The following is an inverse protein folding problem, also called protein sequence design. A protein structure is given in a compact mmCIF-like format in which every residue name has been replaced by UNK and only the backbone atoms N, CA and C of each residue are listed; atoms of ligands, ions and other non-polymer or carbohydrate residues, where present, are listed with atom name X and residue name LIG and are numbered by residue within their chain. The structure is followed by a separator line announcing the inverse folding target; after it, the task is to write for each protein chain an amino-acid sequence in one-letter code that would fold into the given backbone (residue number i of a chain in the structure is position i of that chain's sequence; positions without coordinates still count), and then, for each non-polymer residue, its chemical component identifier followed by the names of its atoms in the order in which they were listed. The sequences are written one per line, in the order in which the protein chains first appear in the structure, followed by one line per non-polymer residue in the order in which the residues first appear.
data_IF_074262708169
#
_entry.id   IF_074262708169
#
_cell.length_a   1.000
_cell.length_b   1.000
_cell.length_c   1.000
_cell.angle_alpha   90.00
_cell.angle_beta   90.00
_cell.angle_gamma   90.00
#
_symmetry.space_group_name_H-M   'P 1'
#
loop_
_entity.id
_entity.type
_entity.pdbx_description
1 polymer ?
#
# COMPACT_ATOMS: atom_id res chain seq x y z
N UNK A 1 2.99 9.09 -29.87
CA UNK A 1 3.19 8.78 -29.22
C UNK A 1 4.05 7.72 -28.55
N UNK A 2 5.24 8.06 -27.70
CA UNK A 2 6.19 7.49 -27.62
C UNK A 2 6.16 6.42 -26.63
N UNK A 3 6.96 4.99 -26.93
CA UNK A 3 6.20 4.06 -26.42
C UNK A 3 6.88 3.92 -25.08
N UNK A 4 6.13 4.44 -24.15
CA UNK A 4 6.96 4.34 -22.43
C UNK A 4 7.11 3.25 -22.37
N UNK A 5 6.95 1.89 -22.58
CA UNK A 5 7.14 0.55 -22.44
C UNK A 5 8.79 0.34 -22.34
N UNK A 6 9.12 0.99 -23.76
CA UNK A 6 10.72 1.30 -23.94
C UNK A 6 11.91 1.43 -22.63
N UNK A 7 11.25 2.57 -21.82
CA UNK A 7 11.96 2.85 -20.94
C UNK A 7 12.42 1.98 -19.67
N UNK A 8 11.74 1.39 -19.31
CA UNK A 8 11.76 -0.13 -18.61
C UNK A 8 12.65 -1.62 -19.41
N UNK A 9 13.24 -2.16 -18.26
CA UNK A 9 13.36 -3.52 -18.13
C UNK A 9 11.88 -4.16 -18.31
N UNK A 10 12.14 -5.72 -19.33
CA UNK A 10 11.13 -6.30 -19.53
C UNK A 10 11.10 -7.15 -17.88
N UNK A 11 9.99 -7.66 -17.18
CA UNK A 11 9.29 -7.82 -16.09
C UNK A 11 9.93 -9.18 -16.02
N UNK A 12 10.82 -9.82 -14.82
CA UNK A 12 11.11 -11.06 -14.40
C UNK A 12 9.85 -11.70 -13.44
N UNK A 13 8.82 -12.02 -14.16
CA UNK A 13 7.99 -12.91 -13.74
C UNK A 13 8.37 -14.14 -12.32
N UNK A 14 9.32 -13.93 -12.02
CA UNK A 14 9.63 -14.96 -11.13
C UNK A 14 10.01 -14.24 -9.74
N UNK A 15 10.05 -12.70 -9.79
CA UNK A 15 9.96 -12.07 -8.57
C UNK A 15 8.72 -11.51 -8.24
N UNK A 16 8.37 -11.44 -7.02
CA UNK A 16 6.88 -11.52 -6.74
C UNK A 16 7.56 -10.16 -5.36
N UNK A 17 6.39 -8.84 -5.60
CA UNK A 17 6.94 -8.39 -4.26
C UNK A 17 5.85 -8.30 -3.47
N UNK A 18 5.29 -8.38 -2.26
CA UNK A 18 4.43 -7.95 -1.30
C UNK A 18 3.96 -6.60 -1.35
N UNK A 19 2.67 -6.79 -1.93
CA UNK A 19 2.09 -4.86 -2.60
C UNK A 19 1.28 -4.90 -0.94
N UNK A 20 0.69 -3.68 -0.71
CA UNK A 20 -0.27 -3.33 0.02
C UNK A 20 -0.65 -2.21 -0.35
N UNK A 21 -2.05 -2.40 -0.17
CA UNK A 21 -3.28 -1.37 -1.09
C UNK A 21 -4.08 -0.56 0.24
N UNK A 22 -4.01 -0.61 1.52
CA UNK A 22 -4.25 -0.07 2.52
C UNK A 22 -4.42 1.24 3.15
N UNK A 23 -3.21 2.15 2.52
CA UNK A 23 -3.24 3.43 2.62
C UNK A 23 -4.45 4.41 2.54
N UNK A 24 -4.85 5.31 2.83
CA UNK A 24 -5.55 6.58 2.58
C UNK A 24 -5.15 7.86 2.94
N UNK A 25 -5.48 8.91 2.18
CA UNK A 25 -6.02 9.91 2.64
C UNK A 25 -7.09 11.22 2.70
N UNK A 26 -7.18 12.30 3.51
CA UNK A 26 -8.06 13.21 3.16
C UNK A 26 -9.00 13.14 2.10
N UNK A 27 -7.77 13.88 1.09
CA UNK A 27 -8.35 14.03 -0.14
C UNK A 27 -9.05 12.94 -1.20
N UNK A 28 -8.67 11.28 -0.81
CA UNK A 28 -9.42 10.22 -1.46
C UNK A 28 -10.39 9.44 -0.76
N UNK A 29 -10.09 9.20 0.54
CA UNK A 29 -10.57 8.58 1.11
C UNK A 29 -11.40 9.46 2.58
N UNK A 30 -11.44 10.47 2.48
CA UNK A 30 -12.28 11.49 3.37
C UNK A 30 -11.04 11.79 5.30
N UNK A 31 -10.53 10.37 5.28
CA UNK A 31 -9.66 10.80 6.48
C UNK A 31 -8.17 10.31 6.14
N UNK A 32 -7.17 10.07 7.18
CA UNK A 32 -6.49 9.69 6.88
C UNK A 32 -6.36 7.51 7.14
N UNK A 33 -5.84 6.72 6.39
CA UNK A 33 -6.00 5.40 7.03
C UNK A 33 -5.02 4.72 6.82
N UNK A 34 -4.20 3.77 7.90
CA UNK A 34 -3.12 3.19 8.07
C UNK A 34 -1.62 4.23 8.29
N UNK A 35 -2.08 5.52 7.61
CA UNK A 35 -0.89 6.15 8.01
C UNK A 35 -0.86 6.98 9.25
N UNK A 36 -2.22 6.90 10.01
CA UNK A 36 -2.91 7.33 11.51
C UNK A 36 -2.32 6.31 12.48
N UNK A 37 -2.11 5.28 12.24
CA UNK A 37 -1.75 3.95 12.96
C UNK A 37 -1.80 4.33 14.00
N UNK A 38 -2.41 3.65 15.43
CA UNK A 38 -2.26 3.77 16.50
C UNK A 38 -0.97 3.33 17.21
N UNK A 39 -0.61 3.63 18.17
CA UNK A 39 0.77 3.27 18.68
C UNK A 39 0.10 1.47 19.52
N UNK A 40 0.89 1.06 19.27
CA UNK A 40 0.85 -0.89 19.58
C UNK A 40 1.17 -0.80 21.32
N UNK A 41 0.32 -1.12 22.17
CA UNK A 41 0.66 -1.06 23.60
C UNK A 41 1.89 -2.20 23.84
N UNK A 42 2.85 -2.57 24.41
CA UNK A 42 3.78 -3.56 25.02
C UNK A 42 2.79 -4.48 25.89
N UNK A 43 2.45 -6.07 25.35
CA UNK A 43 2.00 -7.53 26.22
C UNK A 43 2.03 -7.13 27.43
N UNK A 44 2.36 -6.50 27.81
CA UNK A 44 2.92 -6.70 29.64
C UNK A 44 2.79 -5.13 29.99
N UNK A 45 1.39 -4.64 30.60
CA UNK A 45 0.94 -3.48 31.30
C UNK A 45 1.79 -2.77 31.95
N UNK A 46 2.60 -3.19 32.70
CA UNK A 46 3.93 -2.51 33.78
C UNK A 46 4.93 -1.87 32.45
N UNK A 47 4.82 -2.58 31.23
CA UNK A 47 5.99 -1.88 30.63
C UNK A 47 5.33 -0.67 30.24
N UNK A 48 3.54 -1.32 29.47
CA UNK A 48 3.11 -0.30 28.49
C UNK A 48 3.10 0.77 29.18
N UNK A 49 2.55 1.15 30.91
CA UNK A 49 2.51 2.63 30.86
C UNK A 49 4.01 3.37 31.23
N UNK A 50 5.03 2.63 30.21
CA UNK A 50 6.41 3.72 30.37
C UNK A 50 6.30 4.25 28.95
N UNK A 51 5.62 3.77 27.87
CA UNK A 51 5.62 4.21 26.52
C UNK A 51 4.13 5.15 26.21
N UNK A 52 4.37 6.26 25.00
CA UNK A 52 3.55 6.60 24.74
C UNK A 52 2.41 6.12 24.32
N UNK A 53 1.22 6.60 24.10
CA UNK A 53 -0.29 6.21 24.28
C UNK A 53 -0.84 7.01 22.81
N UNK A 54 -1.91 6.63 21.84
CA UNK A 54 -2.53 7.07 21.20
C UNK A 54 -2.09 7.15 19.74
N UNK A 55 -2.21 7.53 18.81
CA UNK A 55 -2.65 7.90 17.29
C UNK A 55 -1.62 8.47 16.86
N UNK A 56 -1.06 8.24 15.53
CA UNK A 56 -0.40 9.06 14.68
C UNK A 56 -1.33 10.48 14.14
N UNK A 57 -0.36 11.35 13.95
CA UNK A 57 -1.11 12.79 13.49
C UNK A 57 -0.15 13.03 12.14
N UNK A 58 -1.00 12.51 11.23
CA UNK A 58 -0.22 13.19 9.51
C UNK A 58 -0.68 14.03 8.70
N UNK A 59 0.03 15.03 8.28
CA UNK A 59 0.70 14.58 7.21
C UNK A 59 2.53 14.37 7.99
N UNK A 60 2.10 15.09 8.82
CA UNK A 60 4.14 15.26 9.69
C UNK A 60 4.72 13.75 10.49
N UNK A 61 3.44 13.14 11.22
CA UNK A 61 3.66 12.18 11.79
C UNK A 61 2.33 10.79 11.46
N UNK A 62 3.24 10.03 10.54
CA UNK A 62 2.90 8.89 10.37
C UNK A 62 3.46 8.05 11.06
N UNK A 63 2.48 6.98 10.96
CA UNK A 63 3.22 5.46 11.90
C UNK A 63 4.25 4.80 11.19
N UNK A 64 5.37 5.31 10.56
CA UNK A 64 6.19 4.55 9.77
C UNK A 64 7.73 5.55 10.43
N UNK A 65 8.61 4.48 10.50
CA UNK A 65 10.12 5.47 10.72
C UNK A 65 10.65 5.71 9.26
N UNK A 66 10.23 6.09 8.36
CA UNK A 66 10.70 6.29 7.00
C UNK A 66 9.58 7.44 6.13
N UNK A 67 9.70 7.74 5.69
CA UNK A 67 8.63 8.98 5.05
C UNK A 67 8.63 8.60 3.47
N UNK A 68 7.61 8.14 2.83
CA UNK A 68 7.27 7.89 1.79
C UNK A 68 7.90 9.31 0.82
N UNK A 69 8.21 9.17 -0.39
CA UNK A 69 8.64 10.55 -1.53
C UNK A 69 7.58 10.91 -2.06
N UNK A 70 6.14 9.75 -1.90
CA UNK A 70 4.95 10.21 -2.10
C UNK A 70 3.78 10.66 -1.31
N UNK A 71 4.77 10.85 0.06
CA UNK A 71 3.99 11.29 1.41
C UNK A 71 2.64 10.35 1.81
N UNK A 72 2.09 10.48 2.72
CA UNK A 72 0.72 9.75 3.10
C UNK A 72 0.08 9.58 1.87
N UNK A 73 0.17 8.88 1.13
CA UNK A 73 -0.82 8.93 -0.02
C UNK A 73 -1.91 7.90 0.32
N UNK A 74 -2.99 7.85 -1.17
CA UNK A 74 -3.86 7.20 -0.89
C UNK A 74 -3.84 6.16 -2.00
N UNK A 75 -4.13 4.71 -1.56
CA UNK A 75 -3.56 3.39 -2.28
C UNK A 75 -5.27 3.63 -3.33
N UNK A 76 -5.87 4.63 -3.48
CA UNK A 76 -7.24 4.64 -4.35
C UNK A 76 -6.95 6.16 -5.41
N UNK A 77 -5.22 6.28 -5.03
CA UNK A 77 -5.09 7.32 -6.29
C UNK A 77 -4.47 6.86 -7.55
N UNK A 78 -4.88 6.86 -8.32
CA UNK A 78 -4.62 6.58 -9.58
C UNK A 78 -3.14 6.97 -9.88
N UNK A 79 -2.73 8.09 -10.07
CA UNK A 79 -1.31 8.48 -9.77
C UNK A 79 -0.49 8.06 -9.11
N UNK A 80 -0.89 7.28 -8.35
CA UNK A 80 0.16 6.95 -6.76
C UNK A 80 0.32 5.19 -7.25
N UNK A 81 -0.65 5.15 -7.73
CA UNK A 81 -0.83 3.17 -8.28
C UNK A 81 -0.11 3.37 -9.89
N UNK A 82 -0.05 4.36 -10.99
CA UNK A 82 0.77 4.86 -11.82
C UNK A 82 2.18 4.77 -11.74
N UNK A 83 2.33 5.60 -10.58
CA UNK A 83 3.84 5.58 -10.27
C UNK A 83 4.62 4.26 -9.44
N UNK A 84 3.76 4.08 -8.79
CA UNK A 84 4.32 2.18 -8.26
C UNK A 84 4.36 1.32 -9.13
N UNK A 85 3.90 0.94 -10.38
CA UNK A 85 3.97 0.30 -11.00
C UNK A 85 5.31 0.04 -12.08
N UNK A 86 5.35 2.17 -11.95
CA UNK A 86 6.66 2.29 -13.07
C UNK A 86 8.11 2.03 -11.94
N UNK A 87 7.46 1.92 -10.38
CA UNK A 87 8.79 1.78 -9.58
C UNK A 87 9.20 0.20 -9.39
N UNK A 88 8.42 -0.62 -9.61
CA UNK A 88 8.18 -2.06 -9.68
C UNK A 88 9.15 -2.54 -11.05
N UNK A 89 8.79 -1.78 -12.10
CA UNK A 89 8.99 -1.86 -13.63
C UNK A 89 10.97 -1.84 -13.85
N UNK A 90 10.69 -0.46 -12.82
CA UNK A 90 12.32 0.03 -12.68
C UNK A 90 13.13 -1.00 -12.09
N UNK A 91 12.48 -1.79 -11.03
CA UNK A 91 13.47 -2.85 -10.38
C UNK A 91 13.41 -4.35 -10.49
N UNK A 92 12.83 -4.24 -12.34
CA UNK A 92 12.40 -5.55 -12.73
C UNK A 92 11.81 -6.74 -12.20
N UNK A 93 10.72 -6.55 -11.78
CA UNK A 93 9.79 -6.91 -10.67
C UNK A 93 8.33 -7.02 -11.72
N UNK A 94 8.27 -8.77 -11.56
CA UNK A 94 7.47 -8.95 -12.55
C UNK A 94 5.90 -9.24 -11.63
N UNK A 95 5.89 -9.31 -10.62
CA UNK A 95 4.40 -9.73 -10.13
C UNK A 95 3.98 -9.11 -8.76
N UNK A 96 2.86 -8.80 -8.44
CA UNK A 96 2.53 -7.96 -7.21
C UNK A 96 2.01 -9.07 -6.61
N UNK A 97 2.49 -9.39 -5.14
CA UNK A 97 1.46 -10.17 -4.30
C UNK A 97 0.97 -9.26 -2.95
N UNK A 98 -0.50 -9.17 -3.37
CA UNK A 98 -1.58 -8.04 -3.25
C UNK A 98 -1.79 -8.39 -1.82
N UNK A 99 -1.55 -8.28 -0.77
CA UNK A 99 -2.06 -8.02 0.37
C UNK A 99 -3.98 -8.33 0.48
N UNK A 100 -4.64 -8.93 0.37
CA UNK A 100 -6.37 -9.11 0.47
C UNK A 100 -6.89 -9.58 1.42
N UNK A 101 -7.74 -9.86 2.21
CA UNK A 101 -9.02 -9.40 2.77
C UNK A 101 -10.35 -9.73 1.67
N UNK A 102 -11.00 -10.83 2.16
CA UNK A 102 -12.10 -11.08 1.45
C UNK A 102 -13.20 -9.99 1.93
N UNK A 103 -14.19 -9.95 0.84
CA UNK A 103 -15.17 -8.83 1.36
C UNK A 103 -15.72 -8.39 2.20
N UNK A 104 -15.70 -7.04 3.28
CA UNK A 104 -16.49 -7.03 4.19
C UNK A 104 -15.53 -7.38 5.54
N UNK A 105 -14.34 -7.96 4.83
CA UNK A 105 -13.31 -8.02 6.43
C UNK A 105 -12.39 -6.71 5.69
N UNK A 106 -11.50 -6.23 7.34
CA UNK A 106 -10.32 -5.62 7.14
C UNK A 106 -8.98 -5.68 8.40
N UNK A 107 -8.21 -5.51 8.07
CA UNK A 107 -7.54 -5.53 9.28
C UNK A 107 -7.60 -4.53 10.34
N UNK A 108 -7.90 -4.49 11.30
CA UNK A 108 -8.25 -3.93 12.98
C UNK A 108 -7.79 -2.32 12.34
N UNK A 109 -6.78 -1.53 11.51
CA UNK A 109 -6.72 -0.15 11.50
C UNK A 109 -7.08 0.16 9.82
N UNK A 110 -7.45 -0.96 8.89
CA UNK A 110 -7.93 -0.46 7.71
C UNK A 110 -9.23 -0.65 7.15
N UNK A 111 -9.63 -0.37 6.16
CA UNK A 111 -10.44 -0.27 5.68
C UNK A 111 -11.04 -1.21 4.88
N UNK A 112 -12.01 -1.92 4.24
CA UNK A 112 -12.35 -2.20 2.78
C UNK A 112 -11.75 -2.57 1.50
N UNK A 113 -10.84 -3.38 1.10
CA UNK A 113 -10.00 -2.86 -0.27
C UNK A 113 -10.39 -3.87 -1.17
N UNK A 114 -11.38 -5.02 -0.83
CA UNK A 114 -11.58 -5.61 -2.25
C UNK A 114 -12.02 -4.48 -3.92
N UNK A 115 -12.78 -3.47 -2.90
CA UNK A 115 -12.88 -2.41 -4.58
C UNK A 115 -11.71 -2.06 -5.01
N UNK A 116 -10.58 -2.09 -4.23
CA UNK A 116 -9.59 -1.85 -5.08
C UNK A 116 -8.99 -2.52 -6.22
N UNK A 117 -9.03 -3.53 -5.58
CA UNK A 117 -8.63 -4.88 -6.79
C UNK A 117 -8.35 -4.21 -8.17
N UNK A 118 -9.70 -3.77 -8.89
CA UNK A 118 -10.01 -3.96 -9.87
C UNK A 118 -9.21 -2.43 -10.27
N UNK A 119 -9.22 -1.57 -9.96
CA UNK A 119 -8.08 -0.72 -10.13
C UNK A 119 -6.21 -1.01 -9.88
N UNK A 120 -6.08 -2.28 -9.22
CA UNK A 120 -4.52 -2.43 -9.18
C UNK A 120 -4.33 -3.28 -10.36
N UNK A 121 -5.46 -4.40 -10.80
CA UNK A 121 -5.32 -4.83 -11.66
C UNK A 121 -4.82 -4.37 -12.75
N UNK A 122 -6.18 -3.08 -13.14
CA UNK A 122 -5.84 -2.21 -14.62
C UNK A 122 -4.60 -1.50 -14.63
N UNK A 123 -3.93 -0.89 -13.24
CA UNK A 123 -2.79 -0.46 -13.13
C UNK A 123 -1.83 -1.15 -13.76
N UNK A 124 -1.37 -2.57 -13.26
CA UNK A 124 -0.55 -3.66 -13.20
C UNK A 124 -0.35 -4.17 -14.84
N UNK A 125 -1.61 -4.06 -15.58
CA UNK A 125 -2.19 -4.58 -16.65
C UNK A 125 -1.24 -3.77 -17.85
N UNK A 126 -1.60 -2.48 -17.75
CA UNK A 126 -0.59 -0.88 -18.36
C UNK A 126 0.65 -1.59 -18.55
N UNK A 127 1.02 -1.78 -17.35
CA UNK A 127 2.55 -1.93 -17.40
C UNK A 127 2.87 -3.31 -17.54
N UNK A 128 2.70 -4.13 -17.58
CA UNK A 128 2.63 -5.83 -18.04
C UNK A 128 3.21 -6.71 -16.84
N UNK A 129 2.64 -6.22 -15.82
CA UNK A 129 2.62 -6.96 -14.50
C UNK A 129 1.52 -7.46 -14.24
N UNK A 130 2.14 -8.57 -13.10
CA UNK A 130 1.07 -9.71 -13.05
C UNK A 130 0.67 -9.29 -11.19
N UNK A 131 -0.47 -9.90 -11.04
CA UNK A 131 -1.14 -9.74 -9.57
C UNK A 131 -1.53 -11.61 -9.01
N UNK A 132 -0.62 -11.64 -7.75
CA UNK A 132 -1.46 -12.12 -6.95
C UNK A 132 -2.27 -11.81 -5.75
N UNK A 133 -3.16 -13.17 -5.04
CA UNK A 133 -3.45 -12.15 -3.87
C UNK A 133 -2.82 -13.25 -2.53
N UNK A 134 -2.51 -12.39 -1.90
CA UNK A 134 -2.32 -13.53 -0.52
C UNK A 134 -3.24 -13.10 0.34
N UNK A 135 -3.36 -14.45 0.89
CA UNK A 135 -5.21 -14.48 1.51
C UNK A 135 -4.59 -13.97 3.41
N UNK A 136 -5.69 -13.01 3.66
CA UNK A 136 -5.09 -13.05 5.06
C UNK A 136 -6.57 -14.02 5.97
N UNK A 137 -6.18 -14.20 7.07
CA UNK A 137 -6.97 -14.58 8.33
C UNK A 137 -7.80 -13.99 8.88
#
# INVERSE_FOLDING_TARGET
MENKMQDFPEPNYNVHAFYYVWYGNPQFDGKYVHWDHPLLPHWDPKVASGYPTGRHQPPDDIGANFYPALGPYSSRDPSVLEEHMRQLRTADVGVLAVSWYPRSMNDDNGEEIDNLLPLVLDAADKYQLKVVLILKE
#
